data_IF_462859984855
#
_entry.id   IF_462859984855
#
_cell.length_a   1.000
_cell.length_b   1.000
_cell.length_c   1.000
_cell.angle_alpha   90.00
_cell.angle_beta   90.00
_cell.angle_gamma   90.00
#
_symmetry.space_group_name_H-M   'P 1'
#
loop_
_entity.id
_entity.type
_entity.pdbx_description
1 polymer ?
#
# COMPACT_ATOMS: atom_id res chain seq x y z
N UNK A 1 -16.67 -4.26 -13.27
CA UNK A 1 -15.51 -4.09 -13.23
C UNK A 1 -15.55 -3.93 -11.56
N UNK A 2 -15.00 -5.22 -10.31
CA UNK A 2 -14.85 -5.23 -8.98
C UNK A 2 -13.94 -3.76 -9.08
N UNK A 3 -14.14 -2.61 -8.24
CA UNK A 3 -12.90 -1.98 -7.79
C UNK A 3 -12.18 -2.47 -6.71
N UNK A 4 -10.40 -2.36 -7.05
CA UNK A 4 -9.41 -3.11 -6.67
C UNK A 4 -9.22 -2.92 -5.19
N UNK A 5 -10.40 -1.60 -4.75
CA UNK A 5 -10.39 -1.71 -3.26
C UNK A 5 -11.59 -2.26 -2.64
N UNK A 6 -13.04 -2.50 -3.24
CA UNK A 6 -13.43 -3.32 -2.83
C UNK A 6 -13.17 -4.49 -2.38
N UNK A 7 -12.39 -5.37 -3.43
CA UNK A 7 -12.20 -6.78 -2.77
C UNK A 7 -11.08 -6.70 -2.05
N UNK A 8 -10.01 -5.57 -1.39
CA UNK A 8 -9.67 -5.29 -0.46
C UNK A 8 -10.40 -5.32 1.02
N UNK A 9 -11.15 -4.59 1.16
CA UNK A 9 -12.30 -4.18 1.65
C UNK A 9 -13.13 -5.52 2.39
N UNK A 10 -13.43 -5.85 1.32
CA UNK A 10 -14.15 -7.52 0.90
C UNK A 10 -13.62 -8.58 1.98
N UNK A 11 -11.88 -8.58 1.52
CA UNK A 11 -10.82 -9.81 2.45
C UNK A 11 -11.05 -9.25 3.70
N UNK A 12 -10.46 -7.74 4.08
CA UNK A 12 -10.68 -7.38 5.35
C UNK A 12 -12.13 -7.54 6.17
N UNK A 13 -13.11 -7.88 5.60
CA UNK A 13 -14.61 -8.41 5.94
C UNK A 13 -15.25 -6.87 6.58
N UNK A 14 -14.59 -6.15 5.78
CA UNK A 14 -15.28 -4.36 6.00
C UNK A 14 -16.47 -3.94 5.07
N UNK A 15 -16.81 -3.69 5.40
CA UNK A 15 -17.98 -2.75 4.23
C UNK A 15 -18.19 -1.48 4.98
N UNK A 16 -18.87 -0.43 4.24
CA UNK A 16 -18.61 1.31 3.89
C UNK A 16 -18.09 2.63 3.55
N UNK A 17 -18.00 3.36 3.65
CA UNK A 17 -17.32 4.82 3.17
C UNK A 17 -16.79 5.30 3.56
N UNK A 18 -16.06 4.87 4.82
CA UNK A 18 -14.82 5.40 5.66
C UNK A 18 -14.17 4.18 6.31
N UNK A 19 -12.95 4.80 6.47
CA UNK A 19 -11.90 3.80 7.34
C UNK A 19 -11.20 4.84 8.32
N UNK A 20 -11.33 4.24 9.20
CA UNK A 20 -11.26 4.61 11.06
C UNK A 20 -9.71 3.72 11.22
N UNK A 21 -9.56 3.90 12.43
CA UNK A 21 -8.49 3.02 13.00
C UNK A 21 -9.04 1.56 13.04
N UNK A 22 -9.57 1.55 13.50
CA UNK A 22 -10.23 0.03 13.56
C UNK A 22 -9.99 -0.95 12.89
N UNK A 23 -10.87 -0.22 11.09
CA UNK A 23 -10.74 -0.56 9.89
C UNK A 23 -9.06 -0.89 9.86
N UNK A 24 -8.54 0.26 9.75
CA UNK A 24 -7.34 0.31 9.08
C UNK A 24 -6.07 -0.65 9.84
N UNK A 25 -6.65 -0.76 11.07
CA UNK A 25 -5.78 -1.71 11.98
C UNK A 25 -6.19 -3.43 11.25
N UNK A 26 -7.67 -3.90 11.18
CA UNK A 26 -8.18 -5.07 10.48
C UNK A 26 -7.63 -5.32 8.52
N UNK A 27 -7.57 -4.19 8.17
CA UNK A 27 -6.88 -4.30 6.93
C UNK A 27 -5.17 -4.52 7.08
N UNK A 28 -4.61 -3.92 7.90
CA UNK A 28 -3.28 -3.99 8.03
C UNK A 28 -3.03 -5.73 8.65
N UNK A 29 -3.72 -6.17 8.97
CA UNK A 29 -3.46 -7.46 9.92
C UNK A 29 -4.31 -8.91 8.39
N UNK A 30 -4.78 -8.30 7.64
CA UNK A 30 -5.21 -9.03 6.47
C UNK A 30 -4.78 -9.01 5.25
N UNK A 31 -3.48 -7.96 5.78
CA UNK A 31 -2.31 -7.85 4.45
C UNK A 31 -1.24 -8.23 4.58
N UNK A 32 -0.39 -7.84 5.84
CA UNK A 32 0.58 -7.96 6.37
C UNK A 32 0.98 -8.75 7.68
N UNK A 33 1.73 -9.44 7.82
CA UNK A 33 2.42 -9.77 9.61
C UNK A 33 2.92 -8.80 9.72
N UNK A 34 3.80 -7.39 9.65
CA UNK A 34 4.05 -6.35 9.94
C UNK A 34 3.05 -5.61 11.02
N UNK A 35 3.97 -4.54 11.96
CA UNK A 35 3.01 -4.10 13.09
C UNK A 35 2.16 -3.04 12.36
N UNK A 36 1.08 -3.28 12.99
CA UNK A 36 0.09 -2.38 12.27
C UNK A 36 0.29 -0.99 12.48
N UNK A 37 0.86 -0.26 12.83
CA UNK A 37 1.07 0.90 13.25
C UNK A 37 1.88 2.08 12.32
N UNK A 38 2.49 1.17 11.42
CA UNK A 38 3.40 1.73 10.35
C UNK A 38 2.51 1.60 8.79
N UNK A 39 1.55 0.83 8.81
CA UNK A 39 1.07 0.39 8.10
C UNK A 39 -0.70 1.69 8.40
N UNK A 40 -0.61 1.60 9.62
CA UNK A 40 -2.21 2.68 9.76
C UNK A 40 -1.37 4.51 9.99
N UNK A 41 -0.07 4.46 10.05
CA UNK A 41 0.51 5.86 9.75
C UNK A 41 0.43 6.21 8.01
N UNK A 42 0.67 5.03 7.92
CA UNK A 42 0.76 5.25 6.19
C UNK A 42 -0.38 5.57 5.10
N UNK A 43 -1.61 4.92 5.92
CA UNK A 43 -3.11 5.38 5.41
C UNK A 43 -3.28 6.92 5.79
N UNK A 44 -3.10 7.32 6.94
CA UNK A 44 -3.27 8.44 7.32
C UNK A 44 -2.87 9.64 6.81
N UNK A 45 -1.63 9.29 5.88
CA UNK A 45 -1.25 10.32 4.81
C UNK A 45 -2.11 10.38 3.37
N UNK A 46 -3.06 9.72 4.19
CA UNK A 46 -3.95 9.96 2.18
C UNK A 46 -4.42 11.71 2.28
N UNK A 47 -4.39 12.16 0.73
CA UNK A 47 -5.28 13.14 0.47
C UNK A 47 -6.97 13.05 0.64
N UNK A 48 -7.01 13.75 1.56
CA UNK A 48 -8.82 13.74 2.15
C UNK A 48 -8.90 13.18 3.58
N UNK A 49 -7.67 12.41 4.32
CA UNK A 49 -8.36 12.42 5.60
C UNK A 49 -8.61 13.71 6.10
N UNK A 50 -9.86 13.34 6.83
CA UNK A 50 -10.51 14.27 7.79
C UNK A 50 -10.48 13.87 9.31
N UNK A 51 -10.86 14.82 10.05
CA UNK A 51 -10.68 14.69 11.40
C UNK A 51 -12.74 14.54 11.73
N UNK A 52 -12.94 13.92 12.84
CA UNK A 52 -14.04 13.34 13.11
C UNK A 52 -15.30 14.93 13.45
N UNK A 53 -14.02 16.05 14.22
CA UNK A 53 -14.31 17.60 14.38
C UNK A 53 -15.04 18.18 13.07
N UNK A 54 -14.91 17.90 11.69
CA UNK A 54 -14.82 18.24 11.05
C UNK A 54 -14.08 19.33 9.90
N UNK A 55 -12.71 19.11 10.97
CA UNK A 55 -11.68 19.85 10.13
C UNK A 55 -10.09 19.43 9.49
N UNK A 56 -9.67 19.96 8.10
CA UNK A 56 -8.98 19.11 7.60
C UNK A 56 -7.55 19.64 8.80
N UNK A 57 -6.68 18.47 9.10
CA UNK A 57 -5.48 18.53 9.95
C UNK A 57 -4.42 19.50 9.37
N UNK A 58 -3.42 20.08 9.96
CA UNK A 58 -2.64 21.14 9.76
C UNK A 58 -1.32 19.85 9.34
N UNK A 59 -0.12 20.88 8.50
CA UNK A 59 0.91 19.77 7.84
C UNK A 59 2.03 19.10 8.90
N UNK A 60 2.19 19.66 10.09
CA UNK A 60 3.33 19.02 10.76
C UNK A 60 2.25 18.17 12.37
N UNK A 61 2.04 17.70 12.17
CA UNK A 61 1.82 16.82 13.65
C UNK A 61 1.93 15.45 13.56
N UNK A 62 3.39 15.22 14.49
CA UNK A 62 3.85 13.85 14.87
C UNK A 62 3.07 13.45 16.55
N UNK A 63 2.01 13.24 16.56
CA UNK A 63 1.01 12.98 17.83
C UNK A 63 0.15 11.95 17.33
N UNK A 64 -0.10 10.74 17.03
CA UNK A 64 -0.63 9.61 16.95
C UNK A 64 -1.72 9.11 18.59
N UNK A 65 -2.31 10.59 19.20
CA UNK A 65 -3.33 10.39 20.05
C UNK A 65 -4.77 10.14 19.37
N UNK A 66 -4.93 8.99 19.11
CA UNK A 66 -6.22 8.66 19.57
C UNK A 66 -7.34 9.06 19.05
N UNK A 67 -7.55 7.90 17.29
CA UNK A 67 -8.80 7.44 17.52
C UNK A 67 -9.92 8.63 16.42
N UNK A 68 -9.60 9.69 16.39
CA UNK A 68 -10.53 11.01 15.85
C UNK A 68 -10.29 11.30 13.92
N UNK A 69 -9.59 10.29 13.81
CA UNK A 69 -9.10 10.45 12.34
C UNK A 69 -10.28 9.71 11.31
N UNK A 70 -10.76 10.06 9.92
CA UNK A 70 -11.40 9.15 9.08
C UNK A 70 -10.65 9.52 7.80
N UNK A 71 -10.83 8.15 7.11
CA UNK A 71 -10.35 8.31 5.04
C UNK A 71 -11.76 8.01 4.29
N UNK A 72 -12.35 9.01 4.15
CA UNK A 72 -13.68 8.89 3.06
C UNK A 72 -13.15 8.22 1.77
N UNK A 73 -13.98 7.19 1.70
CA UNK A 73 -14.00 6.40 0.39
C UNK A 73 -14.90 6.83 -0.76
N UNK A 74 -15.43 7.58 -0.92
CA UNK A 74 -16.10 8.36 -2.06
C UNK A 74 -14.77 9.20 -2.53
N UNK A 75 -13.92 9.84 -2.05
CA UNK A 75 -12.76 10.31 -2.62
C UNK A 75 -12.28 9.54 -3.58
N UNK A 76 -12.03 9.06 -5.04
CA UNK A 76 -11.03 8.23 -5.67
C UNK A 76 -9.55 8.40 -5.16
N UNK A 77 -9.07 9.64 -5.39
CA UNK A 77 -7.68 9.65 -4.60
C UNK A 77 -7.62 8.66 -3.23
N UNK A 78 -8.26 9.21 -2.70
CA UNK A 78 -8.40 8.11 -1.05
C UNK A 78 -8.61 6.75 -1.47
N UNK A 79 -9.04 6.12 -2.39
CA UNK A 79 -9.42 4.64 -2.64
C UNK A 79 -7.85 3.94 -3.55
N UNK A 80 -7.63 4.75 -4.22
CA UNK A 80 -6.36 4.51 -4.92
C UNK A 80 -5.13 4.69 -4.72
N UNK A 81 -4.72 5.61 -3.25
CA UNK A 81 -4.17 5.58 -1.73
C UNK A 81 -4.76 4.24 -0.95
N UNK A 82 -5.38 3.91 -0.84
CA UNK A 82 -5.12 2.71 0.57
C UNK A 82 -4.92 1.28 -0.57
N UNK A 83 -5.63 1.12 -2.30
CA UNK A 83 -4.98 0.18 -2.72
C UNK A 83 -3.36 0.24 -2.92
N UNK A 84 -2.55 1.49 -2.96
CA UNK A 84 -1.35 1.52 -3.25
C UNK A 84 -0.45 1.03 -1.75
N UNK A 85 -0.73 1.82 -0.61
CA UNK A 85 -0.57 1.63 0.59
C UNK A 85 -1.01 -0.03 0.93
N UNK A 86 -1.56 -0.57 0.64
CA UNK A 86 -2.12 -2.32 0.73
C UNK A 86 -1.07 -3.11 -0.17
N UNK A 87 -0.79 -2.79 -1.26
CA UNK A 87 0.09 -3.22 -2.14
C UNK A 87 1.50 -2.74 -1.73
N UNK A 88 1.84 -1.84 -0.96
CA UNK A 88 3.70 -1.44 -0.60
C UNK A 88 3.21 -2.67 0.55
N UNK A 89 2.70 -2.69 1.41
CA UNK A 89 2.98 -3.70 2.75
C UNK A 89 2.89 -5.03 2.54
N UNK A 90 2.16 -5.64 1.62
CA UNK A 90 2.02 -6.96 0.52
C UNK A 90 3.46 -6.83 0.98
N UNK A 91 4.13 -6.23 -0.57
CA UNK A 91 5.12 -6.47 -0.85
C UNK A 91 6.49 -6.52 0.30
N UNK A 92 6.49 -5.60 1.32
CA UNK A 92 7.55 -4.72 2.21
C UNK A 92 7.35 -6.77 3.03
N UNK A 93 5.93 -7.30 3.34
CA UNK A 93 6.24 -8.37 4.28
C UNK A 93 6.24 -9.93 2.87
N UNK A 94 5.93 -9.56 1.48
CA UNK A 94 6.16 -11.09 1.07
C UNK A 94 7.70 -11.11 0.50
N UNK A 95 8.23 -9.57 -0.04
CA UNK A 95 9.56 -9.87 -0.40
C UNK A 95 10.97 -9.62 1.07
N UNK A 96 10.27 -9.82 1.90
CA UNK A 96 10.78 -9.16 3.35
C UNK A 96 11.81 -8.01 3.45
N UNK A 97 11.30 -7.06 2.76
CA UNK A 97 12.42 -5.81 2.66
C UNK A 97 12.30 -5.13 4.01
N UNK A 98 13.34 -4.82 4.22
CA UNK A 98 13.81 -4.15 5.38
C UNK A 98 13.64 -2.39 5.45
N UNK A 99 13.16 -2.22 3.85
CA UNK A 99 11.90 -0.79 4.10
C UNK A 99 11.15 -0.95 4.77
N UNK A 100 10.40 0.38 5.24
CA UNK A 100 8.61 0.38 5.93
C UNK A 100 7.90 0.97 4.35
N UNK A 101 6.05 0.29 5.11
CA UNK A 101 5.73 0.39 3.62
C UNK A 101 5.33 1.81 3.26
N UNK A 102 5.71 3.15 4.00
CA UNK A 102 5.57 4.17 3.94
C UNK A 102 6.57 4.87 3.05
N UNK A 103 7.83 3.84 3.23
CA UNK A 103 8.68 4.57 2.33
C UNK A 103 8.50 3.89 0.78
N UNK A 104 8.49 2.70 0.61
CA UNK A 104 7.65 1.77 -0.15
C UNK A 104 6.78 2.54 -1.31
N UNK A 105 5.82 3.21 -0.53
CA UNK A 105 4.75 3.87 -0.90
C UNK A 105 5.16 4.96 -2.24
N UNK A 106 5.65 5.83 -1.89
CA UNK A 106 6.26 7.26 -2.63
C UNK A 106 6.48 6.47 -4.00
N UNK A 107 7.58 5.38 -4.07
CA UNK A 107 8.41 5.31 -4.94
C UNK A 107 7.99 3.54 -6.04
N UNK A 108 6.79 3.16 -5.38
CA UNK A 108 6.27 1.71 -5.62
C UNK A 108 5.96 2.09 -7.54
N UNK A 109 4.88 3.17 -7.55
CA UNK A 109 4.84 3.76 -9.09
C UNK A 109 6.04 3.57 -10.22
N UNK A 110 6.97 3.64 -9.31
CA UNK A 110 8.52 4.09 -10.51
C UNK A 110 9.14 2.41 -10.12
N UNK A 111 8.44 1.42 -10.15
CA UNK A 111 9.30 0.17 -10.48
C UNK A 111 8.24 -0.99 -10.58
N UNK A 112 6.48 -0.90 -9.92
CA UNK A 112 5.59 -1.66 -10.55
C UNK A 112 4.46 -1.21 -10.94
N UNK A 113 3.92 -1.60 -11.71
CA UNK A 113 2.64 -1.04 -12.21
C UNK A 113 1.73 -2.27 -11.56
N UNK A 114 0.18 -1.97 -10.68
CA UNK A 114 -0.53 -2.42 -10.35
C UNK A 114 -2.02 -2.85 -11.17
N UNK A 115 -1.85 -4.01 -11.45
CA UNK A 115 -2.68 -4.58 -13.07
C UNK A 115 -4.33 -5.04 -12.46
N UNK A 116 -4.05 -5.77 -11.27
CA UNK A 116 -5.47 -5.93 -10.53
C UNK A 116 -5.20 -6.24 -8.88
N UNK A 117 -5.87 -6.30 -8.18
CA UNK A 117 -5.77 -7.04 -6.68
C UNK A 117 -7.57 -7.62 -6.26
N UNK A 118 -7.53 -8.48 -6.21
CA UNK A 118 -8.46 -9.84 -6.31
C UNK A 118 -8.37 -10.13 -4.46
N UNK A 119 -9.72 -9.93 -3.92
CA UNK A 119 -10.00 -11.48 -3.09
C UNK A 119 -9.95 -12.69 -3.57
N UNK A 120 -9.12 -13.70 -2.95
CA UNK A 120 -9.10 -15.31 -2.91
C UNK A 120 -9.64 -16.16 -1.83
N UNK A 121 -10.04 -17.04 -2.63
CA UNK A 121 -10.29 -17.75 -0.79
C UNK A 121 -8.83 -18.02 0.01
N UNK A 122 -8.49 -17.41 1.45
CA UNK A 122 -7.47 -17.34 2.33
C UNK A 122 -6.97 -16.14 1.51
N UNK A 123 -6.88 -15.08 1.17
CA UNK A 123 -6.05 -14.03 0.85
C UNK A 123 -6.35 -13.28 -0.07
N UNK A 124 -5.52 -12.35 -0.51
CA UNK A 124 -5.21 -11.37 -1.90
C UNK A 124 -4.38 -12.30 -2.59
N UNK A 125 -5.13 -11.95 -3.88
CA UNK A 125 -4.40 -11.82 -5.42
C UNK A 125 -3.95 -10.46 -5.70
N UNK A 126 -2.48 -10.30 -5.84
CA UNK A 126 -2.18 -8.86 -6.38
C UNK A 126 -1.51 -9.32 -7.61
N UNK A 127 -1.84 -9.08 -9.01
CA UNK A 127 -1.21 -8.41 -10.12
C UNK A 127 -0.20 -7.77 -10.16
N UNK A 128 1.11 -7.64 -10.11
CA UNK A 128 1.98 -6.47 -10.80
C UNK A 128 3.16 -6.88 -12.11
N UNK A 129 2.78 -5.86 -13.18
CA UNK A 129 3.91 -5.65 -14.03
C UNK A 129 5.17 -4.61 -12.88
N UNK A 130 6.03 -5.76 -13.56
CA UNK A 130 7.47 -4.94 -13.20
C UNK A 130 8.28 -3.79 -14.42
N UNK A 131 8.20 -2.56 -14.03
CA UNK A 131 9.03 -1.82 -14.69
C UNK A 131 10.58 -2.22 -15.24
N UNK A 132 10.69 -1.74 -16.46
CA UNK A 132 11.53 -2.25 -17.30
C UNK A 132 13.15 -1.62 -16.74
N UNK A 133 12.86 0.02 -16.89
CA UNK A 133 14.05 0.74 -16.10
C UNK A 133 13.56 1.75 -14.89
N UNK A 134 13.55 1.34 -13.95
CA UNK A 134 12.66 2.36 -12.89
C UNK A 134 13.81 2.75 -12.29
N UNK A 135 13.82 4.39 -12.20
CA UNK A 135 14.21 5.64 -11.89
C UNK A 135 13.70 6.04 -10.43
N UNK A 136 14.20 6.72 -9.93
CA UNK A 136 14.04 7.63 -8.64
C UNK A 136 13.32 8.71 -8.89
N UNK A 137 12.05 8.59 -8.95
CA UNK A 137 10.65 9.82 -9.01
C UNK A 137 11.90 11.25 -8.72
N UNK A 138 11.92 12.31 -9.71
CA UNK A 138 12.40 13.52 -9.11
C UNK A 138 12.10 14.36 -8.17
N UNK A 139 11.04 14.47 -8.16
CA UNK A 139 10.61 15.20 -6.65
C UNK A 139 10.86 14.40 -5.60
N UNK A 140 11.47 13.67 -5.77
CA UNK A 140 11.53 12.06 -4.00
C UNK A 140 12.99 11.93 -4.37
N UNK A 141 14.43 12.54 -5.69
CA UNK A 141 15.13 12.54 -5.59
C UNK A 141 16.12 13.12 -4.40
N UNK A 142 15.75 13.71 -3.60
CA UNK A 142 16.76 14.65 -1.90
C UNK A 142 16.38 13.92 -0.97
N UNK A 143 15.16 12.79 -0.77
CA UNK A 143 14.60 12.69 -0.15
C UNK A 143 14.64 10.70 0.14
N UNK A 144 14.87 10.01 -1.04
CA UNK A 144 14.95 8.67 -1.23
C UNK A 144 16.47 8.36 -1.57
N UNK A 145 17.13 7.62 -0.58
CA UNK A 145 18.59 6.80 -0.93
C UNK A 145 18.33 6.27 -2.41
N UNK A 146 19.78 6.23 -2.99
CA UNK A 146 19.72 5.62 -4.33
C UNK A 146 20.07 4.20 -4.47
N UNK A 147 20.82 3.66 -2.80
CA UNK A 147 21.47 2.30 -2.64
C UNK A 147 19.77 2.34 -1.94
N UNK A 148 19.22 2.24 -1.44
CA UNK A 148 18.18 1.84 -0.71
C UNK A 148 16.71 1.51 -1.89
N UNK A 149 16.46 2.33 -2.57
CA UNK A 149 16.06 2.48 -4.13
C UNK A 149 16.62 1.32 -5.16
N UNK A 150 17.84 1.01 -5.31
CA UNK A 150 18.21 0.36 -6.25
C UNK A 150 18.01 -1.23 -5.80
N UNK A 151 17.89 -1.26 -4.14
CA UNK A 151 18.16 -2.32 -3.60
C UNK A 151 16.60 -3.04 -3.52
N UNK A 152 15.39 -2.09 -2.91
CA UNK A 152 13.90 -2.04 -3.44
C UNK A 152 13.79 -2.70 -5.39
N UNK A 153 14.43 -2.09 -5.97
CA UNK A 153 14.29 -2.64 -7.05
C UNK A 153 15.11 -3.78 -7.46
N UNK A 154 16.21 -4.14 -6.58
CA UNK A 154 16.50 -5.83 -6.83
C UNK A 154 16.01 -6.86 -6.56
N UNK A 155 14.95 -6.75 -5.32
CA UNK A 155 14.38 -7.43 -4.90
C UNK A 155 13.65 -7.59 -5.49
N UNK A 156 12.39 -7.03 -6.44
CA UNK A 156 11.24 -6.45 -7.26
C UNK A 156 11.53 -7.63 -8.28
N UNK A 157 13.32 -7.27 -9.05
CA UNK A 157 12.90 -8.34 -10.32
C UNK A 157 14.53 -9.42 -9.67
N UNK A 158 14.60 -9.65 -8.56
CA UNK A 158 14.91 -10.96 -8.40
C UNK A 158 13.58 -12.31 -7.69
N UNK A 159 12.60 -11.35 -7.14
CA UNK A 159 11.28 -12.16 -6.96
C UNK A 159 11.26 -13.30 -7.95
N UNK A 160 10.59 -14.31 -7.35
CA UNK A 160 9.72 -15.64 -8.82
C UNK A 160 8.74 -14.80 -9.26
N UNK A 161 8.17 -15.60 -10.20
CA UNK A 161 6.72 -14.81 -11.12
C UNK A 161 5.96 -15.05 -9.93
N UNK A 162 5.61 -15.76 -9.02
CA UNK A 162 4.63 -15.91 -8.18
C UNK A 162 5.05 -15.67 -6.24
N UNK A 163 5.00 -14.97 -5.73
CA UNK A 163 5.49 -14.78 -4.24
C UNK A 163 3.93 -15.24 -3.54
N UNK A 164 3.99 -15.82 -2.57
CA UNK A 164 3.53 -16.41 -1.39
C UNK A 164 2.89 -14.70 -0.49
N UNK A 165 1.97 -14.30 -0.52
CA UNK A 165 1.52 -13.73 0.90
C UNK A 165 1.83 -14.03 2.06
N UNK A 166 2.64 -13.86 2.83
CA UNK A 166 2.61 -14.49 4.06
C UNK A 166 1.40 -14.39 5.37
N UNK A 167 0.24 -13.02 4.79
CA UNK A 167 -0.80 -12.88 5.57
C UNK A 167 -1.76 -13.81 4.43
N UNK A 168 -1.50 -14.56 3.63
CA UNK A 168 -2.50 -15.41 2.82
C UNK A 168 -2.34 -14.60 1.64
N UNK A 169 -2.37 -15.63 0.63
CA UNK A 169 -2.47 -15.07 -1.19
C UNK A 169 -1.41 -15.20 -1.82
N UNK A 170 -1.25 -14.85 -2.69
CA UNK A 170 -0.21 -14.57 -3.68
C UNK A 170 0.20 -12.99 -4.18
N UNK A 171 1.28 -12.55 -4.91
CA UNK A 171 1.86 -11.77 -5.62
C UNK A 171 2.08 -12.19 -7.28
N UNK A 172 1.50 -12.26 -8.05
CA UNK A 172 2.12 -12.62 -9.65
C UNK A 172 2.50 -11.62 -10.28
N UNK A 173 4.19 -11.52 -10.54
CA UNK A 173 4.92 -10.49 -11.33
C UNK A 173 4.63 -11.22 -12.74
N UNK A 174 4.24 -10.11 -13.58
CA UNK A 174 3.98 -9.99 -15.13
C UNK A 174 5.31 -9.66 -15.82
N UNK A 175 5.94 -9.96 -16.87
CA UNK A 175 6.98 -9.49 -17.65
C UNK A 175 7.24 -7.88 -17.72
N UNK A 176 8.46 -7.39 -18.10
CA UNK A 176 8.67 -5.53 -18.14
C UNK A 176 7.76 -5.03 -19.13
N UNK A 177 6.79 -4.56 -18.34
CA UNK A 177 6.16 -3.36 -18.86
C UNK A 177 7.42 -2.03 -19.33
N UNK A 178 7.23 -1.66 -20.60
CA UNK A 178 8.08 -0.19 -21.18
C UNK A 178 6.94 0.78 -21.08
N UNK A 179 7.03 1.78 -19.99
CA UNK A 179 6.48 3.52 -19.91
C UNK A 179 7.09 4.03 -20.36
#
# INVERSE_FOLDING_TARGET
>A
MADDLDAILAHAGLDGTEVRREQAGALARAVSRKPEEEFITTVVAAPGTGWDDGQQRPRDYLEVHTGRWHVDLRDPANRRHLVLVTVAAVLVDALNLTERTGWVLPVLPAVVDVLAVRAVPGGLHVELARLADPQVPTELAKVVNRLDFADFVAAVHRAGPVVAIPAGGTITFSGSATR
#
